data_IF_191220790668
#
_entry.id   IF_191220790668
#
_cell.length_a   1.000
_cell.length_b   1.000
_cell.length_c   1.000
_cell.angle_alpha   90.00
_cell.angle_beta   90.00
_cell.angle_gamma   90.00
#
_symmetry.space_group_name_H-M   'P 1'
#
loop_
_entity.id
_entity.type
_entity.pdbx_description
1 polymer ?
#
# COMPACT_ATOMS: atom_id res chain seq x y z
N UNK A 1 49.65 -32.19 -17.64
CA UNK A 1 48.02 -31.37 -17.08
C UNK A 1 49.35 -29.75 -16.44
N UNK A 2 48.62 -29.38 -16.95
CA UNK A 2 49.40 -27.51 -16.87
C UNK A 2 49.89 -27.45 -15.42
N UNK A 3 51.07 -27.11 -14.68
CA UNK A 3 50.63 -26.15 -13.40
C UNK A 3 50.18 -24.92 -12.95
N UNK A 4 49.85 -24.41 -14.37
CA UNK A 4 49.32 -23.03 -14.81
C UNK A 4 47.83 -23.28 -14.67
N UNK A 5 47.23 -24.33 -14.88
CA UNK A 5 45.60 -24.45 -14.60
C UNK A 5 45.18 -24.22 -13.78
N UNK A 6 46.33 -25.03 -12.68
CA UNK A 6 45.89 -25.35 -10.97
C UNK A 6 46.75 -24.15 -10.38
N UNK A 7 46.93 -23.09 -10.58
CA UNK A 7 47.45 -22.02 -9.96
C UNK A 7 46.71 -20.57 -10.06
N UNK A 8 45.22 -21.11 -11.26
CA UNK A 8 44.57 -20.05 -11.46
C UNK A 8 43.31 -20.84 -11.05
N UNK A 9 42.69 -21.94 -10.95
CA UNK A 9 42.30 -22.38 -10.40
C UNK A 9 42.05 -22.02 -8.57
N UNK A 10 43.23 -21.78 -8.22
CA UNK A 10 43.54 -22.40 -6.82
C UNK A 10 43.00 -20.32 -6.62
N UNK A 11 43.75 -19.56 -7.18
CA UNK A 11 43.26 -17.82 -7.36
C UNK A 11 41.96 -17.70 -7.08
N UNK A 12 41.38 -17.93 -8.47
CA UNK A 12 39.75 -17.86 -8.37
C UNK A 12 39.17 -18.30 -7.16
N UNK A 13 39.25 -19.11 -7.01
CA UNK A 13 39.08 -20.01 -5.78
C UNK A 13 38.76 -19.23 -3.91
N UNK A 14 40.00 -19.03 -4.08
CA UNK A 14 40.62 -18.26 -2.51
C UNK A 14 39.62 -16.63 -2.91
N UNK A 15 39.89 -16.00 -3.78
CA UNK A 15 38.79 -14.71 -4.26
C UNK A 15 37.64 -14.74 -3.84
N UNK A 16 36.73 -16.29 -4.63
CA UNK A 16 35.84 -16.28 -4.24
C UNK A 16 35.07 -16.92 -2.61
N UNK A 17 35.69 -17.60 -2.11
CA UNK A 17 35.88 -17.44 -0.86
C UNK A 17 36.06 -16.18 0.23
N UNK A 18 36.68 -15.41 -0.23
CA UNK A 18 37.06 -14.17 -0.09
C UNK A 18 35.97 -13.28 0.27
N UNK A 19 35.27 -13.36 -1.18
CA UNK A 19 34.33 -12.67 -1.15
C UNK A 19 32.92 -13.05 -0.26
N UNK A 20 32.50 -14.44 -0.64
CA UNK A 20 31.63 -14.85 0.15
C UNK A 20 31.78 -15.06 1.87
N UNK A 21 33.03 -14.60 2.28
CA UNK A 21 33.22 -14.57 3.32
C UNK A 21 32.92 -13.23 4.08
N UNK A 22 33.67 -12.23 3.21
CA UNK A 22 33.21 -10.79 3.14
C UNK A 22 31.65 -10.58 3.43
N UNK A 23 30.62 -11.35 2.17
CA UNK A 23 29.64 -10.95 2.42
C UNK A 23 28.82 -11.51 3.49
N UNK A 24 28.86 -12.37 4.05
CA UNK A 24 28.62 -13.46 5.23
C UNK A 24 28.92 -12.83 6.42
N UNK A 25 29.89 -12.18 6.27
CA UNK A 25 30.13 -11.21 7.67
C UNK A 25 29.63 -9.58 8.03
N UNK A 26 29.55 -9.29 6.43
CA UNK A 26 28.10 -7.68 6.10
C UNK A 26 27.18 -8.16 6.82
N UNK A 27 26.58 -9.30 6.06
CA UNK A 27 24.80 -9.52 6.59
C UNK A 27 24.99 -10.14 7.67
N UNK A 28 25.68 -10.78 8.56
CA UNK A 28 25.81 -11.58 9.99
C UNK A 28 26.00 -9.61 10.87
N UNK A 29 26.92 -8.87 10.69
CA UNK A 29 27.01 -8.07 11.03
C UNK A 29 25.76 -6.65 11.31
N UNK A 30 24.97 -7.15 9.86
CA UNK A 30 23.67 -6.06 9.86
C UNK A 30 22.78 -6.52 10.56
N UNK A 31 22.35 -7.79 10.40
CA UNK A 31 21.50 -8.46 11.55
C UNK A 31 21.86 -8.35 13.14
N UNK A 32 23.22 -8.22 13.63
CA UNK A 32 23.53 -8.08 15.16
C UNK A 32 23.18 -6.57 14.73
N UNK A 33 23.29 -5.40 14.13
CA UNK A 33 23.25 -3.65 14.03
C UNK A 33 21.49 -3.72 14.10
N UNK A 34 20.99 -4.28 13.35
CA UNK A 34 19.51 -4.22 13.54
C UNK A 34 18.95 -4.47 14.74
N UNK A 35 19.35 -5.74 15.19
CA UNK A 35 18.98 -6.31 16.57
C UNK A 35 19.01 -5.57 17.83
N UNK A 36 20.31 -4.84 18.07
CA UNK A 36 20.63 -4.54 18.79
C UNK A 36 20.41 -2.57 19.01
N UNK A 37 20.76 -1.89 17.74
CA UNK A 37 20.79 -0.53 17.77
C UNK A 37 19.29 -0.19 16.70
N UNK A 38 18.61 -0.80 16.29
CA UNK A 38 17.78 0.16 15.34
C UNK A 38 16.57 -0.03 16.73
N UNK A 39 16.14 0.68 16.92
CA UNK A 39 14.71 1.08 17.76
C UNK A 39 13.36 0.62 16.91
N UNK A 40 12.87 -0.46 17.39
CA UNK A 40 11.66 -1.26 16.85
C UNK A 40 10.43 -0.91 17.62
N UNK A 41 10.48 -0.08 18.38
CA UNK A 41 9.00 0.21 19.42
C UNK A 41 9.09 2.31 19.69
N UNK A 42 9.50 2.96 19.10
CA UNK A 42 9.45 3.93 18.39
C UNK A 42 7.89 4.76 18.94
N UNK A 43 7.99 6.01 19.35
CA UNK A 43 6.29 6.54 19.93
C UNK A 43 6.44 6.84 18.33
N UNK A 44 5.09 6.62 18.37
CA UNK A 44 4.24 6.84 17.23
C UNK A 44 3.12 7.64 17.37
N UNK A 45 3.64 9.18 16.26
CA UNK A 45 2.36 10.07 16.73
C UNK A 45 0.99 10.43 15.87
N UNK A 46 0.26 10.69 16.28
CA UNK A 46 -1.13 10.59 15.07
C UNK A 46 -0.90 10.86 14.18
N UNK A 47 -1.41 10.14 12.97
CA UNK A 47 -1.26 10.85 11.60
C UNK A 47 -2.20 11.61 11.05
N UNK A 48 -3.20 11.95 12.28
CA UNK A 48 -4.13 13.31 11.59
C UNK A 48 -4.50 14.13 12.70
N UNK A 49 -4.69 14.72 12.43
CA UNK A 49 -5.59 16.00 13.68
C UNK A 49 -6.75 15.49 14.12
N UNK A 50 -7.04 14.56 14.35
CA UNK A 50 -8.42 13.90 14.66
C UNK A 50 -8.45 12.85 16.19
N UNK A 51 -9.47 12.47 16.38
CA UNK A 51 -10.15 11.53 17.23
C UNK A 51 -9.35 10.32 16.50
N UNK A 52 -9.25 9.45 17.51
CA UNK A 52 -8.44 8.00 16.76
C UNK A 52 -9.24 7.14 17.93
N UNK A 53 -9.80 6.43 16.86
CA UNK A 53 -10.47 5.03 17.54
C UNK A 53 -10.24 3.74 17.15
N UNK A 54 -10.42 2.68 17.90
CA UNK A 54 -10.25 1.25 17.52
C UNK A 54 -11.63 0.82 18.07
N UNK A 55 -11.95 -0.46 16.50
CA UNK A 55 -13.07 -1.07 16.41
C UNK A 55 -11.86 -2.80 16.19
N UNK A 56 -13.03 -3.89 16.83
CA UNK A 56 -12.63 -5.12 16.85
C UNK A 56 -13.42 -5.75 15.28
N UNK A 57 -12.39 -5.79 14.44
CA UNK A 57 -12.94 -6.52 13.20
C UNK A 57 -13.13 -7.88 13.65
N UNK A 58 -14.09 -8.69 12.82
CA UNK A 58 -14.08 -10.19 13.10
C UNK A 58 -13.29 -11.27 12.43
N UNK A 59 -12.77 -10.46 11.22
CA UNK A 59 -11.65 -11.30 10.49
C UNK A 59 -10.50 -10.43 10.30
N UNK A 60 -10.08 -9.18 11.31
CA UNK A 60 -8.96 -8.68 10.79
C UNK A 60 -8.17 -8.48 11.85
N UNK A 61 -8.93 -8.56 13.15
CA UNK A 61 -8.36 -8.07 14.91
C UNK A 61 -8.66 -6.18 14.75
N UNK A 62 -7.83 -6.00 15.63
CA UNK A 62 -8.13 -4.56 16.11
C UNK A 62 -7.77 -3.93 14.75
N UNK A 63 -8.74 -2.71 14.65
CA UNK A 63 -8.39 -1.75 13.33
C UNK A 63 -8.36 -0.58 13.95
N UNK A 64 -6.96 0.35 13.87
CA UNK A 64 -7.29 1.84 13.97
C UNK A 64 -7.92 2.66 13.34
N UNK A 65 -8.84 4.07 13.30
CA UNK A 65 -9.22 4.85 12.67
C UNK A 65 -9.62 6.40 13.05
N UNK A 66 -9.11 6.86 12.12
CA UNK A 66 -9.26 8.26 12.46
C UNK A 66 -10.96 8.86 11.86
N UNK A 67 -11.70 9.98 13.40
CA UNK A 67 -12.39 10.09 12.92
C UNK A 67 -12.85 11.64 12.59
N UNK A 68 -13.67 11.86 11.88
CA UNK A 68 -14.45 13.94 12.32
C UNK A 68 -15.46 13.54 11.87
N UNK A 69 -17.01 13.82 13.06
CA UNK A 69 -18.28 13.16 12.88
C UNK A 69 -18.70 14.39 13.17
N UNK A 70 -18.28 15.52 13.03
CA UNK A 70 -18.89 16.89 12.97
C UNK A 70 -20.19 17.58 12.01
N UNK A 71 -19.82 17.08 11.02
CA UNK A 71 -20.84 17.32 10.08
C UNK A 71 -21.92 15.71 9.52
N UNK A 72 -23.19 16.30 9.10
CA UNK A 72 -23.73 15.34 8.99
C UNK A 72 -23.49 15.07 7.01
N UNK A 73 -24.57 13.79 6.99
CA UNK A 73 -24.24 13.87 5.10
C UNK A 73 -23.68 12.48 4.80
N UNK A 74 -23.63 12.03 3.40
CA UNK A 74 -22.73 10.40 3.38
C UNK A 74 -21.21 10.59 3.94
N UNK A 75 -21.01 9.42 4.22
CA UNK A 75 -19.73 9.26 4.54
C UNK A 75 -18.54 9.29 4.00
N UNK A 76 -17.52 9.63 4.00
CA UNK A 76 -16.44 9.68 3.06
C UNK A 76 -15.21 8.48 4.40
N UNK A 77 -14.81 7.59 3.67
CA UNK A 77 -14.12 6.43 4.06
C UNK A 77 -12.91 7.05 3.02
N UNK A 78 -11.70 6.98 3.65
CA UNK A 78 -10.25 7.11 3.03
C UNK A 78 -9.42 5.82 3.71
N UNK A 79 -8.94 5.07 2.51
CA UNK A 79 -7.84 3.73 2.27
C UNK A 79 -6.54 3.94 2.28
N UNK A 80 -5.48 4.35 2.99
CA UNK A 80 -4.41 4.47 2.23
C UNK A 80 -3.53 3.35 1.33
N UNK A 81 -2.45 3.07 0.66
CA UNK A 81 -1.66 2.48 -0.06
C UNK A 81 -1.18 1.52 1.15
N UNK A 82 -0.95 0.48 0.18
CA UNK A 82 -0.17 -1.09 0.86
C UNK A 82 1.09 -0.90 0.22
N UNK A 83 2.12 -0.38 1.03
CA UNK A 83 3.86 -0.98 0.57
C UNK A 83 4.22 -1.08 1.93
N UNK A 84 5.82 -0.60 1.97
CA UNK A 84 6.36 -0.66 2.99
C UNK A 84 6.25 -0.07 4.21
N UNK A 85 5.65 1.06 4.18
CA UNK A 85 5.56 2.25 5.18
C UNK A 85 4.66 2.60 5.49
N UNK A 86 3.59 2.38 4.63
CA UNK A 86 2.17 3.24 4.72
C UNK A 86 1.42 3.69 5.96
N UNK A 87 0.40 4.84 5.82
CA UNK A 87 -0.54 4.44 7.00
C UNK A 87 -1.53 5.77 6.95
N UNK A 88 -2.62 6.23 7.62
CA UNK A 88 -3.51 6.85 7.25
C UNK A 88 -3.22 8.13 6.88
N UNK A 89 -1.73 8.52 7.20
CA UNK A 89 -0.83 9.73 7.36
C UNK A 89 -1.32 9.72 5.56
N UNK A 90 -0.90 9.10 4.58
CA UNK A 90 -1.21 9.15 3.14
C UNK A 90 -2.15 10.04 2.54
N UNK A 91 -3.38 9.64 3.34
CA UNK A 91 -4.78 10.47 3.24
C UNK A 91 -4.94 11.58 4.07
N UNK A 92 -4.17 12.37 4.21
CA UNK A 92 -4.03 14.08 5.19
C UNK A 92 -5.04 14.85 4.47
N UNK A 93 -4.89 15.32 3.64
CA UNK A 93 -4.90 16.16 2.38
C UNK A 93 -6.08 15.83 2.21
N UNK A 94 -6.81 14.91 2.01
CA UNK A 94 -8.05 14.41 1.57
C UNK A 94 -8.70 14.41 3.26
N UNK A 95 -8.29 13.84 4.15
CA UNK A 95 -9.13 14.33 5.66
C UNK A 95 -9.50 15.63 5.92
N UNK A 96 -7.96 16.51 5.54
CA UNK A 96 -8.51 17.22 6.57
C UNK A 96 -8.82 18.80 5.36
N UNK A 97 -9.54 18.35 4.23
CA UNK A 97 -10.19 19.36 3.49
C UNK A 97 -11.54 18.59 3.66
N UNK A 98 -12.47 17.57 3.61
CA UNK A 98 -13.27 17.15 3.83
C UNK A 98 -13.78 17.42 5.33
N UNK A 99 -13.32 17.15 6.28
CA UNK A 99 -13.63 17.36 7.65
C UNK A 99 -14.10 18.57 7.77
N UNK A 100 -15.55 18.46 8.86
CA UNK A 100 -16.32 19.83 9.02
C UNK A 100 -17.26 20.39 7.82
N UNK A 101 -16.81 19.39 6.31
CA UNK A 101 -18.43 19.71 5.60
C UNK A 101 -18.95 18.21 5.29
N UNK A 102 -18.76 16.88 5.86
CA UNK A 102 -19.36 15.66 5.81
C UNK A 102 -18.72 14.79 6.97
N UNK A 103 -19.19 13.63 7.27
CA UNK A 103 -18.50 12.70 8.26
C UNK A 103 -17.29 11.88 7.31
N UNK A 104 -15.57 12.09 8.31
CA UNK A 104 -14.65 11.75 7.43
C UNK A 104 -13.87 10.44 8.22
N UNK A 105 -13.69 9.53 7.60
CA UNK A 105 -12.99 8.26 8.04
C UNK A 105 -11.62 7.89 7.19
N UNK A 106 -10.30 7.90 8.28
CA UNK A 106 -9.28 7.10 7.55
C UNK A 106 -8.61 5.99 8.55
N UNK A 107 -8.57 5.03 7.56
CA UNK A 107 -8.32 3.46 8.70
C UNK A 107 -6.80 4.18 8.30
N UNK A 108 -6.27 2.61 9.70
CA UNK A 108 -5.11 2.18 9.47
C UNK A 108 -5.50 0.80 8.90
N UNK A 109 -4.84 0.32 8.08
CA UNK A 109 -4.93 -1.30 6.94
C UNK A 109 -4.47 -1.98 8.13
N UNK A 110 -5.26 -3.39 8.68
CA UNK A 110 -4.23 -4.16 8.85
C UNK A 110 -3.06 -4.40 9.27
N UNK A 111 -1.84 -4.31 9.68
CA UNK A 111 -0.22 -4.59 9.68
C UNK A 111 0.42 -2.78 9.66
N UNK A 112 -0.67 -1.78 9.53
CA UNK A 112 -0.04 -0.69 9.76
C UNK A 112 -0.42 0.60 10.83
N UNK A 113 0.66 1.36 10.76
CA UNK A 113 -0.48 2.60 11.61
C UNK A 113 -0.76 2.13 12.93
N UNK A 114 -2.00 2.50 13.64
CA UNK A 114 -2.07 2.50 14.61
C UNK A 114 -3.04 0.84 14.94
N UNK A 115 -3.05 -0.08 13.45
CA UNK A 115 -3.67 -1.28 13.67
C UNK A 115 -2.71 -2.45 13.81
N UNK A 116 -3.70 -3.69 14.41
CA UNK A 116 -2.85 -4.82 15.05
C UNK A 116 -1.73 -5.09 13.85
N UNK A 117 -0.61 -5.23 14.51
CA UNK A 117 0.41 -5.97 13.30
C UNK A 117 1.00 -7.61 13.96
N UNK A 118 0.21 -8.22 14.18
CA UNK A 118 0.33 -9.51 14.67
C UNK A 118 0.75 -10.72 13.49
N UNK A 119 1.62 -11.44 13.69
CA UNK A 119 2.43 -12.53 12.64
C UNK A 119 1.07 -13.55 12.22
N UNK A 120 0.63 -13.13 11.77
CA UNK A 120 -0.41 -13.57 10.88
C UNK A 120 -0.62 -13.86 8.98
N UNK A 121 -1.64 -14.77 8.87
CA UNK A 121 -1.79 -14.43 6.89
C UNK A 121 -2.44 -13.02 6.68
N UNK A 122 -1.76 -12.45 5.84
CA UNK A 122 -1.94 -11.20 4.89
C UNK A 122 -2.63 -11.61 3.79
N UNK A 123 -3.56 -11.27 3.28
CA UNK A 123 -4.04 -11.62 1.95
C UNK A 123 -4.89 -10.54 1.14
N UNK A 124 -5.35 -10.50 0.13
CA UNK A 124 -6.81 -9.54 -0.16
C UNK A 124 -7.76 -9.89 0.17
N UNK A 125 -8.36 -11.05 1.04
CA UNK A 125 -9.25 -11.42 1.49
C UNK A 125 -9.23 -10.80 2.83
N UNK A 126 -8.39 -11.09 3.42
CA UNK A 126 -8.17 -9.68 4.97
C UNK A 126 -8.36 -8.74 4.94
N UNK A 127 -7.80 -8.25 3.76
CA UNK A 127 -8.23 -6.57 3.14
C UNK A 127 -9.56 -6.21 3.07
N UNK A 128 -10.07 -6.74 2.15
CA UNK A 128 -11.83 -7.03 1.85
C UNK A 128 -12.08 -7.12 2.88
N UNK A 129 -12.51 -7.73 3.74
CA UNK A 129 -12.51 -8.10 5.42
C UNK A 129 -13.06 -6.89 6.04
N UNK A 130 -11.85 -6.60 6.44
CA UNK A 130 -11.29 -5.50 6.93
C UNK A 130 -12.27 -4.58 6.76
N UNK A 131 -12.14 -3.86 5.37
CA UNK A 131 -13.13 -2.94 4.83
C UNK A 131 -14.89 -3.20 5.27
N UNK A 132 -14.90 -3.91 4.90
CA UNK A 132 -16.75 -4.24 4.63
C UNK A 132 -16.33 -4.82 6.16
N UNK A 133 -16.14 -5.04 6.98
CA UNK A 133 -16.35 -4.84 9.10
C UNK A 133 -16.73 -3.53 9.04
N UNK A 134 -15.58 -2.71 9.02
CA UNK A 134 -15.41 -1.40 8.92
C UNK A 134 -16.98 -0.62 8.74
N UNK A 135 -17.29 -1.08 7.41
CA UNK A 135 -18.32 0.11 6.72
C UNK A 135 -19.47 -0.30 7.40
N UNK A 136 -19.81 -1.85 7.45
CA UNK A 136 -21.08 -2.51 8.26
C UNK A 136 -21.27 -1.90 9.82
N UNK A 137 -19.81 -2.20 10.98
CA UNK A 137 -20.06 -2.03 12.19
C UNK A 137 -19.57 -0.27 12.59
N UNK A 138 -19.12 0.23 11.83
CA UNK A 138 -18.94 1.69 12.47
C UNK A 138 -19.19 2.86 11.07
N UNK A 139 -19.85 2.62 10.01
CA UNK A 139 -20.20 3.60 9.37
C UNK A 139 -21.92 3.13 8.90
N UNK A 140 -22.26 2.22 9.19
CA UNK A 140 -23.67 1.52 9.11
C UNK A 140 -24.66 1.94 7.63
N UNK A 141 -24.16 2.88 6.59
CA UNK A 141 -24.86 3.12 5.88
C UNK A 141 -23.57 3.68 4.60
N UNK A 142 -24.61 3.15 2.95
CA UNK A 142 -23.44 3.29 1.99
C UNK A 142 -22.83 4.41 2.26
N UNK A 143 -21.57 4.39 1.66
CA UNK A 143 -20.49 5.54 2.13
C UNK A 143 -19.64 5.64 0.40
N UNK A 144 -19.36 6.76 0.46
CA UNK A 144 -18.32 7.02 -0.61
C UNK A 144 -16.84 6.69 0.04
N UNK A 145 -16.30 5.45 -0.81
CA UNK A 145 -15.03 4.93 -0.15
C UNK A 145 -13.45 6.05 -1.36
N UNK A 146 -12.51 6.17 -0.81
CA UNK A 146 -11.69 6.93 -1.49
C UNK A 146 -10.62 5.64 -0.96
N UNK A 147 -9.57 4.82 -2.32
CA UNK A 147 -8.74 4.01 -1.58
C UNK A 147 -7.19 4.45 -2.83
N UNK A 148 -6.18 4.21 -1.97
CA UNK A 148 -4.95 4.77 -2.52
C UNK A 148 -4.02 3.53 -2.92
N UNK A 149 -3.62 3.56 -4.23
CA UNK A 149 -2.75 1.82 -5.02
C UNK A 149 -3.38 0.65 -4.79
N UNK A 150 -2.63 0.20 -4.51
CA UNK A 150 -2.66 -1.40 -4.04
C UNK A 150 -4.36 -1.60 -3.23
N UNK A 151 -4.53 -0.41 -2.19
CA UNK A 151 -5.86 -0.80 -1.47
C UNK A 151 -7.02 -0.83 -2.43
N UNK A 152 -7.01 -0.18 -3.71
CA UNK A 152 -7.98 0.07 -4.54
C UNK A 152 -8.30 -1.68 -5.05
N UNK A 153 -7.43 -2.55 -5.08
CA UNK A 153 -7.90 -3.90 -5.09
C UNK A 153 -9.01 -4.29 -3.92
N UNK A 154 -8.68 -4.22 -2.94
CA UNK A 154 -9.17 -4.80 -1.94
C UNK A 154 -10.90 -4.25 -1.77
N UNK A 155 -10.24 -2.44 -1.82
CA UNK A 155 -11.93 -1.83 -2.17
C UNK A 155 -13.03 -2.06 -3.00
N UNK A 156 -12.55 -2.64 -4.31
CA UNK A 156 -13.12 -3.56 -5.56
C UNK A 156 -13.31 -4.68 -5.24
N UNK A 157 -12.88 -5.44 -4.65
CA UNK A 157 -13.22 -6.77 -3.43
C UNK A 157 -14.26 -6.80 -2.93
N UNK A 158 -14.07 -5.85 -1.81
CA UNK A 158 -15.54 -5.12 -0.85
C UNK A 158 -16.64 -5.03 -1.54
N UNK A 159 -16.32 -3.81 -2.22
CA UNK A 159 -17.61 -3.21 -3.38
C UNK A 159 -18.04 -4.47 -4.38
N UNK A 160 -17.29 -5.23 -5.05
CA UNK A 160 -18.06 -6.05 -5.90
C UNK A 160 -18.77 -7.46 -4.98
N UNK A 161 -18.36 -7.76 -3.71
CA UNK A 161 -18.99 -8.61 -2.64
C UNK A 161 -19.77 -7.90 -2.09
N UNK A 162 -20.02 -6.56 -1.60
CA UNK A 162 -20.90 -5.99 -0.94
C UNK A 162 -21.54 -4.66 -1.23
N UNK A 163 -22.33 -4.66 -2.57
CA UNK A 163 -22.03 -3.34 -3.10
C UNK A 163 -22.73 -2.40 -2.45
N UNK A 164 -23.97 -3.09 -1.61
CA UNK A 164 -25.01 -1.77 -1.16
C UNK A 164 -24.07 -0.88 0.41
N UNK A 165 -22.76 -1.36 0.26
CA UNK A 165 -22.17 -0.76 1.80
C UNK A 165 -21.05 0.33 1.15
N UNK A 166 -21.62 0.32 -0.65
CA UNK A 166 -20.65 1.71 -1.15
C UNK A 166 -21.52 2.18 -2.03
N UNK A 167 -21.66 3.86 -2.11
CA UNK A 167 -22.21 4.41 -2.97
C UNK A 167 -21.72 4.82 -4.13
N UNK A 168 -20.07 5.18 -3.60
CA UNK A 168 -19.67 5.07 -4.59
C UNK A 168 -17.74 4.95 -4.41
N UNK A 169 -16.80 4.79 -5.44
CA UNK A 169 -15.28 4.17 -5.17
C UNK A 169 -14.31 4.85 -6.39
N UNK A 170 -14.12 5.80 -5.23
CA UNK A 170 -12.59 6.57 -5.68
C UNK A 170 -11.46 5.86 -5.71
N UNK A 171 -10.71 5.60 -7.11
CA UNK A 171 -9.15 4.78 -7.13
C UNK A 171 -8.19 6.02 -7.86
N UNK A 172 -7.11 6.40 -6.57
CA UNK A 172 -6.40 7.02 -6.75
C UNK A 172 -5.31 6.05 -7.39
N UNK A 173 -4.56 6.75 -7.93
CA UNK A 173 -3.44 5.93 -9.26
C UNK A 173 -3.74 4.16 -8.77
N UNK A 174 -4.45 3.72 -8.98
CA UNK A 174 -5.01 1.96 -8.43
C UNK A 174 -3.78 1.35 -9.64
N UNK A 175 -3.31 -0.02 -9.34
CA UNK A 175 -2.65 -1.15 -9.75
C UNK A 175 -4.15 -1.50 -10.90
N UNK A 176 -2.91 -3.28 -11.73
CA UNK A 176 -3.80 -3.59 -12.58
C UNK A 176 -4.15 -3.11 -13.61
N UNK A 177 -3.48 -1.78 -14.06
CA UNK A 177 -3.82 -1.30 -15.75
C UNK A 177 -2.37 -1.34 -16.33
N UNK A 178 -1.53 -2.00 -16.12
CA UNK A 178 -0.52 -2.68 -16.62
C UNK A 178 -0.51 -3.42 -17.60
N UNK A 179 -0.55 -3.68 -19.12
CA UNK A 179 -0.24 -4.44 -20.03
C UNK A 179 0.24 -5.83 -19.82
N UNK A 180 -0.24 -7.02 -20.06
CA UNK A 180 -0.05 -7.97 -19.67
C UNK A 180 2.03 -8.20 -19.82
N UNK A 181 2.42 -8.02 -20.76
CA UNK A 181 3.54 -8.05 -20.93
C UNK A 181 4.97 -7.27 -19.75
N UNK A 182 4.21 -5.80 -19.27
CA UNK A 182 4.84 -5.45 -18.25
C UNK A 182 4.41 -5.91 -17.06
N UNK A 183 3.01 -6.55 -16.92
CA UNK A 183 3.13 -6.46 -15.99
C UNK A 183 3.52 -7.97 -15.17
N UNK A 184 4.85 -7.57 -14.55
CA UNK A 184 5.91 -8.42 -14.02
C UNK A 184 5.56 -9.11 -12.77
N UNK A 185 4.47 -8.57 -12.19
CA UNK A 185 3.37 -8.87 -11.08
C UNK A 185 2.70 -9.72 -11.39
N UNK A 186 1.66 -9.73 -12.28
CA UNK A 186 0.93 -10.39 -12.66
C UNK A 186 1.27 -11.67 -13.53
N UNK A 187 2.49 -11.74 -14.28
CA UNK A 187 3.19 -12.87 -14.99
C UNK A 187 3.54 -13.49 -13.99
N UNK A 188 4.27 -12.97 -12.51
CA UNK A 188 4.56 -13.63 -11.27
C UNK A 188 3.56 -14.30 -10.75
N UNK A 189 2.03 -13.95 -10.58
CA UNK A 189 1.05 -14.71 -10.31
C UNK A 189 0.63 -15.40 -10.58
N UNK A 190 1.26 -16.07 -12.09
CA UNK A 190 0.95 -16.96 -13.23
C UNK A 190 1.92 -18.22 -12.35
N UNK A 191 2.99 -17.75 -11.62
CA UNK A 191 4.06 -18.97 -10.44
C UNK A 191 3.34 -18.56 -9.22
N UNK A 192 2.12 -19.19 -8.82
CA UNK A 192 1.82 -19.34 -7.43
C UNK A 192 3.27 -19.83 -6.85
N UNK A 193 3.70 -20.84 -7.58
CA UNK A 193 5.03 -21.33 -6.54
C UNK A 193 6.16 -20.24 -6.47
N UNK A 194 6.37 -19.52 -7.19
CA UNK A 194 7.82 -18.14 -6.99
C UNK A 194 7.10 -17.52 -6.27
N UNK A 195 5.91 -16.78 -5.91
CA UNK A 195 5.26 -16.33 -4.82
C UNK A 195 5.83 -16.85 -3.84
N UNK A 196 5.88 -17.97 -3.50
CA UNK A 196 5.41 -18.51 -2.02
C UNK A 196 6.79 -18.92 -1.48
N UNK A 197 7.69 -19.08 -2.66
CA UNK A 197 9.22 -19.34 -2.51
C UNK A 197 9.58 -18.03 -1.49
N UNK A 198 9.67 -16.62 -2.55
CA UNK A 198 9.85 -15.53 -2.37
C UNK A 198 9.41 -15.02 -0.99
N UNK A 199 8.68 -15.03 -0.54
CA UNK A 199 7.62 -15.07 0.91
C UNK A 199 8.45 -15.85 1.34
N UNK A 200 8.51 -17.33 1.44
CA UNK A 200 9.40 -18.18 2.74
C UNK A 200 10.77 -17.86 2.83
N UNK A 201 11.13 -16.97 1.94
CA UNK A 201 12.37 -16.53 1.98
C UNK A 201 13.15 -15.45 2.57
N UNK A 202 12.08 -14.33 2.33
CA UNK A 202 11.78 -13.22 3.18
C UNK A 202 11.13 -13.08 4.19
N UNK A 203 10.51 -14.12 4.89
CA UNK A 203 9.62 -14.28 5.93
C UNK A 203 10.42 -14.66 7.00
N UNK A 204 11.97 -16.03 7.27
CA UNK A 204 13.15 -16.50 7.76
C UNK A 204 12.79 -15.64 9.03
N UNK A 205 12.94 -16.16 9.95
CA UNK A 205 12.53 -14.96 11.19
C UNK A 205 14.63 -14.13 11.47
N UNK A 206 15.49 -14.95 10.94
CA UNK A 206 16.85 -14.74 11.68
C UNK A 206 16.79 -12.78 10.46
N UNK A 207 16.52 -13.14 9.65
CA UNK A 207 16.45 -11.45 8.59
C UNK A 207 15.35 -10.84 8.21
N UNK A 208 14.43 -11.66 8.41
CA UNK A 208 12.59 -10.62 8.43
C UNK A 208 12.74 -9.48 8.52
N UNK A 209 13.30 -8.85 10.12
CA UNK A 209 13.34 -7.84 10.16
C UNK A 209 14.49 -6.73 9.73
N UNK A 210 15.81 -7.54 10.30
CA UNK A 210 16.81 -6.74 9.63
C UNK A 210 16.34 -6.87 7.90
N UNK A 211 15.97 -7.24 7.51
CA UNK A 211 15.62 -6.76 6.05
C UNK A 211 14.59 -5.96 5.58
N UNK A 212 13.63 -6.12 6.65
CA UNK A 212 12.79 -5.17 6.53
C UNK A 212 13.24 -3.17 7.14
N UNK A 213 14.38 -3.60 7.72
CA UNK A 213 14.86 -2.11 8.45
C UNK A 213 15.93 -1.34 7.10
N UNK A 214 16.24 -2.73 6.32
CA UNK A 214 16.65 -2.05 4.95
C UNK A 214 16.03 -1.03 4.18
N UNK A 215 14.96 -1.87 3.78
CA UNK A 215 13.75 -1.41 3.01
C UNK A 215 12.93 0.08 3.63
N UNK A 216 13.24 -0.04 4.64
CA UNK A 216 12.31 1.08 5.67
C UNK A 216 13.23 2.23 6.55
N UNK A 217 14.56 2.32 5.91
CA UNK A 217 15.58 2.99 6.30
C UNK A 217 15.22 4.71 5.61
N UNK A 218 15.33 5.69 6.34
CA UNK A 218 15.05 6.64 5.81
C UNK A 218 15.84 7.13 4.66
N UNK A 219 16.99 6.50 4.08
CA UNK A 219 17.32 6.66 2.99
C UNK A 219 16.36 6.02 1.73
N UNK A 220 15.83 4.68 2.32
CA UNK A 220 15.15 4.03 1.06
C UNK A 220 13.53 4.48 1.00
N UNK A 221 12.90 5.29 2.42
CA UNK A 221 11.88 5.73 2.14
C UNK A 221 11.90 7.25 1.64
N UNK A 222 12.88 7.90 1.43
CA UNK A 222 13.06 9.28 0.33
C UNK A 222 13.31 8.80 -0.42
N UNK A 223 13.84 7.93 -0.82
CA UNK A 223 14.01 6.98 -2.54
C UNK A 223 12.84 6.69 -3.60
N UNK A 224 12.07 5.90 -2.10
CA UNK A 224 10.83 5.30 -2.86
C UNK A 224 9.55 6.60 -3.40
N UNK A 225 9.39 7.23 -1.94
CA UNK A 225 8.55 8.51 -2.20
C UNK A 225 9.08 9.56 -3.13
N UNK A 226 10.09 9.89 -3.18
CA UNK A 226 10.75 10.67 -5.03
C UNK A 226 10.56 9.82 -6.01
N UNK A 227 10.29 8.96 -6.23
CA UNK A 227 9.62 8.24 -7.36
C UNK A 227 7.85 8.52 -6.89
N UNK A 228 7.21 8.41 -6.34
CA UNK A 228 5.88 8.94 -6.20
C UNK A 228 5.56 10.08 -6.21
N UNK A 229 6.47 10.96 -6.48
CA UNK A 229 6.38 12.76 -6.39
C UNK A 229 6.87 13.42 -7.41
N UNK A 230 5.93 13.78 -8.21
CA UNK A 230 6.56 14.97 -9.28
C UNK A 230 8.05 16.07 -8.53
N UNK A 231 7.23 16.75 -7.65
CA UNK A 231 7.46 17.78 -7.23
C UNK A 231 8.64 17.31 -5.69
N UNK A 232 8.64 18.25 -4.63
CA UNK A 232 9.57 17.47 -3.56
C UNK A 232 8.44 16.95 -2.60
N UNK A 233 8.94 15.68 -1.85
CA UNK A 233 8.80 15.04 -0.59
C UNK A 233 8.54 16.29 0.57
N UNK A 234 7.34 16.27 0.82
CA UNK A 234 7.27 16.88 2.18
C UNK A 234 8.30 15.98 3.34
N UNK A 235 8.99 16.78 4.26
CA UNK A 235 9.98 15.98 5.13
C UNK A 235 9.16 15.63 6.21
N UNK A 236 7.48 15.89 6.38
CA UNK A 236 7.54 15.03 7.61
C UNK A 236 6.59 13.66 7.07
N UNK A 237 6.63 13.58 5.65
CA UNK A 237 5.91 12.40 5.21
C UNK A 237 7.07 11.41 5.26
N UNK A 238 8.46 11.74 5.59
CA UNK A 238 9.37 10.24 5.36
C UNK A 238 9.78 10.36 7.04
N UNK A 239 9.39 11.20 7.74
CA UNK A 239 9.38 11.22 9.36
C UNK A 239 8.27 10.23 9.93
N UNK A 240 6.90 10.47 9.53
CA UNK A 240 6.07 9.48 9.91
C UNK A 240 5.96 7.83 9.31
N UNK A 241 6.69 8.38 8.13
CA UNK A 241 6.45 6.62 7.56
C UNK A 241 7.80 5.73 7.74
N UNK A 242 9.07 6.50 8.72
CA UNK A 242 9.79 6.06 9.11
C UNK A 242 9.35 6.02 10.52
N UNK A 243 8.67 6.57 11.44
CA UNK A 243 8.16 6.24 12.68
C UNK A 243 6.88 4.82 12.96
N UNK A 244 6.09 4.52 11.55
CA UNK A 244 5.13 3.84 11.52
C UNK A 244 6.03 2.84 10.82
N UNK A 245 6.79 2.61 10.78
CA UNK A 245 7.73 1.57 10.06
C UNK A 245 8.56 1.08 10.99
N UNK A 246 8.89 1.39 11.96
CA UNK A 246 9.54 1.05 13.29
C UNK A 246 8.66 0.96 14.55
N UNK A 247 7.50 0.12 14.59
CA UNK A 247 6.91 -0.73 15.47
C UNK A 247 6.87 -1.85 15.35
N UNK A 248 6.88 -2.49 16.72
CA UNK A 248 6.28 -3.69 16.46
C UNK A 248 5.55 -5.02 15.53
N UNK A 249 6.16 -5.68 15.17
CA UNK A 249 5.24 -6.42 14.17
C UNK A 249 5.23 -5.53 12.90
N UNK A 250 6.37 -4.59 12.28
CA UNK A 250 5.78 -3.34 11.22
C UNK A 250 6.24 -4.26 9.70
N UNK A 251 7.29 -5.20 10.50
CA UNK A 251 7.65 -5.83 8.89
C UNK A 251 6.52 -6.95 8.28
N UNK A 252 5.26 -7.68 9.38
CA UNK A 252 4.38 -8.78 8.94
C UNK A 252 3.58 -8.35 7.73
N UNK A 253 3.17 -7.50 7.41
CA UNK A 253 2.30 -7.38 6.42
C UNK A 253 3.47 -6.98 5.04
N UNK A 254 4.81 -5.84 5.15
CA UNK A 254 5.40 -5.83 3.86
C UNK A 254 5.93 -6.70 3.79
N UNK A 255 5.99 -7.46 4.10
CA UNK A 255 6.69 -9.23 3.71
C UNK A 255 6.14 -9.62 2.64
N UNK A 256 4.54 -9.59 3.07
CA UNK A 256 3.56 -10.45 2.00
C UNK A 256 3.68 -9.22 0.67
N UNK A 257 3.40 -7.92 1.03
CA UNK A 257 4.03 -7.26 -0.34
C UNK A 257 4.69 -7.28 -1.07
N UNK A 258 5.78 -6.94 -0.61
CA UNK A 258 6.88 -7.38 -1.07
C UNK A 258 7.35 -8.73 -1.77
N UNK A 259 6.61 -9.82 -1.52
CA UNK A 259 6.52 -11.06 -2.01
C UNK A 259 5.60 -10.93 -3.17
N UNK A 260 4.63 -10.09 -3.33
CA UNK A 260 3.66 -10.05 -4.28
C UNK A 260 2.51 -10.77 -3.92
N UNK A 261 2.41 -11.32 -2.93
CA UNK A 261 0.78 -12.01 -2.28
C UNK A 261 -0.44 -11.30 -1.77
N UNK A 262 -0.14 -10.19 -2.20
CA UNK A 262 -1.32 -9.19 -1.75
C UNK A 262 -2.15 -8.31 -3.40
N UNK A 263 -1.56 -8.96 -4.51
CA UNK A 263 -2.27 -8.52 -5.53
C UNK A 263 -2.86 -9.81 -5.77
N UNK A 264 -3.77 -9.02 -6.61
CA UNK A 264 -5.02 -9.96 -7.18
C UNK A 264 -4.77 -10.08 -8.32
N UNK A 265 -4.45 -11.43 -8.70
CA UNK A 265 -4.56 -12.19 -10.25
C UNK A 265 -5.60 -11.15 -11.33
N UNK A 266 -4.94 -10.93 -12.45
CA UNK A 266 -6.14 -10.25 -12.85
C UNK A 266 -7.30 -9.78 -12.36
N UNK A 267 -6.70 -8.54 -12.06
CA UNK A 267 -7.65 -7.86 -11.50
C UNK A 267 -8.96 -7.19 -12.24
N UNK A 268 -8.30 -6.39 -12.54
CA UNK A 268 -8.89 -6.18 -14.26
C UNK A 268 -10.33 -6.62 -14.64
N UNK A 269 -9.89 -8.03 -15.21
CA UNK A 269 -10.66 -8.86 -15.59
C UNK A 269 -11.60 -9.81 -14.61
N UNK A 270 -11.32 -9.94 -13.18
CA UNK A 270 -11.91 -10.49 -12.29
C UNK A 270 -12.51 -10.03 -11.55
N UNK A 271 -12.25 -8.43 -11.10
CA UNK A 271 -13.09 -7.68 -10.20
C UNK A 271 -13.60 -6.08 -10.75
N UNK A 272 -12.32 -5.63 -11.35
CA UNK A 272 -13.01 -4.07 -12.04
C UNK A 272 -14.03 -4.19 -13.06
N UNK A 273 -13.83 -5.06 -13.98
CA UNK A 273 -15.31 -5.07 -14.63
C UNK A 273 -16.27 -5.47 -14.09
N UNK A 274 -16.32 -6.35 -12.72
CA UNK A 274 -17.77 -6.82 -12.26
C UNK A 274 -18.32 -5.90 -10.99
N UNK A 275 -17.54 -4.63 -11.27
CA UNK A 275 -18.23 -3.06 -10.41
C UNK A 275 -19.59 -2.90 -10.64
N UNK A 276 -20.24 -2.72 -10.16
CA UNK A 276 -21.43 -2.01 -10.47
C UNK A 276 -22.09 -0.57 -10.24
N UNK A 277 -20.82 -0.66 -9.14
CA UNK A 277 -21.16 1.57 -8.46
C UNK A 277 -20.51 1.93 -9.07
N UNK A 278 -20.72 3.21 -8.83
CA UNK A 278 -19.74 4.48 -9.86
C UNK A 278 -18.44 4.45 -9.33
N UNK A 279 -17.31 4.75 -10.21
CA UNK A 279 -16.05 4.56 -9.98
C UNK A 279 -15.37 5.94 -10.62
N UNK A 280 -14.83 6.58 -10.02
CA UNK A 280 -13.75 7.37 -10.30
C UNK A 280 -12.17 7.21 -10.42
N UNK A 281 -11.99 6.59 -11.36
CA UNK A 281 -9.99 6.63 -10.69
C UNK A 281 -9.54 7.98 -11.65
N UNK A 282 -8.43 8.90 -10.68
CA UNK A 282 -7.56 9.74 -10.32
C UNK A 282 -6.30 9.65 -10.82
N UNK A 283 -5.58 9.90 -11.77
CA UNK A 283 -4.40 9.06 -12.22
C UNK A 283 -3.82 10.34 -13.16
N UNK A 284 -2.36 10.41 -13.40
CA UNK A 284 -1.38 10.63 -13.90
C UNK A 284 -0.14 9.50 -14.24
N UNK A 285 0.98 10.29 -13.96
CA UNK A 285 1.94 9.37 -14.74
C UNK A 285 2.26 8.37 -12.68
N UNK A 286 2.76 7.07 -12.96
CA UNK A 286 2.86 6.69 -11.78
C UNK A 286 4.51 5.19 -11.90
N UNK A 287 5.18 5.21 -11.22
CA UNK A 287 6.00 4.86 -11.35
C UNK A 287 6.18 2.87 -11.40
N UNK A 288 4.86 2.35 -10.61
CA UNK A 288 4.20 1.39 -10.67
C UNK A 288 3.37 1.18 -11.42
N UNK A 289 2.82 1.89 -12.59
CA UNK A 289 1.73 1.68 -13.32
C UNK A 289 1.47 2.50 -14.33
N UNK A 290 1.23 2.09 -15.59
CA UNK A 290 1.44 2.93 -16.71
C UNK A 290 -0.35 3.45 -17.18
N UNK A 291 -1.11 2.83 -16.34
CA UNK A 291 -2.53 2.68 -17.11
C UNK A 291 -2.52 2.48 -18.94
N UNK A 292 -2.14 2.49 -19.04
CA UNK A 292 -2.18 1.40 -20.57
C UNK A 292 -3.66 1.22 -20.90
N UNK A 293 -3.75 0.41 -20.23
CA UNK A 293 -5.36 -0.67 -20.15
C UNK A 293 -6.78 0.47 -19.89
N UNK A 294 -6.32 1.48 -18.95
CA UNK A 294 -7.42 2.43 -18.66
C UNK A 294 -8.40 2.78 -19.48
N UNK A 295 -8.00 3.05 -20.65
CA UNK A 295 -9.18 3.84 -21.57
C UNK A 295 -9.72 2.80 -22.23
N UNK A 296 -9.63 1.32 -22.33
CA UNK A 296 -10.02 -0.25 -22.25
C UNK A 296 -11.42 0.14 -21.43
N UNK A 297 -11.08 0.07 -20.22
CA UNK A 297 -11.87 -0.50 -19.23
C UNK A 297 -13.07 0.83 -19.35
N UNK A 298 -12.25 2.31 -19.22
CA UNK A 298 -13.47 3.20 -18.93
C UNK A 298 -14.38 2.88 -20.42
N UNK A 299 -13.82 2.68 -21.63
CA UNK A 299 -14.90 2.40 -22.45
C UNK A 299 -16.10 0.88 -22.71
N UNK A 300 -16.13 0.36 -21.78
CA UNK A 300 -16.06 -1.03 -21.66
C UNK A 300 -17.76 -1.20 -20.70
N UNK A 301 -16.96 0.09 -19.87
CA UNK A 301 -18.03 0.04 -18.68
C UNK A 301 -18.42 1.87 -18.27
N UNK A 302 -19.74 1.82 -18.24
CA UNK A 302 -20.68 3.19 -18.40
C UNK A 302 -20.33 3.90 -17.19
N UNK A 303 -20.15 3.26 -15.88
CA UNK A 303 -20.13 3.36 -14.37
C UNK A 303 -18.86 3.99 -14.06
N UNK A 304 -17.18 4.13 -14.81
CA UNK A 304 -16.17 4.27 -15.01
C UNK A 304 -15.94 5.60 -15.57
N UNK A 305 -15.21 6.30 -14.45
CA UNK A 305 -14.78 8.19 -14.48
C UNK A 305 -13.19 8.34 -14.74
N UNK A 306 -12.36 8.47 -16.00
CA UNK A 306 -11.58 8.94 -15.55
C UNK A 306 -10.97 10.45 -15.61
N UNK A 307 -10.67 10.56 -14.69
CA UNK A 307 -9.68 12.17 -14.38
C UNK A 307 -8.37 12.18 -14.29
N UNK A 308 -7.86 12.53 -15.45
CA UNK A 308 -6.44 12.74 -15.48
C UNK A 308 -6.22 13.88 -15.19
N UNK A 309 -5.06 14.53 -13.74
CA UNK A 309 -4.37 15.22 -12.80
C UNK A 309 -2.94 15.47 -13.37
N UNK A 310 -2.70 16.17 -14.32
CA UNK A 310 -1.33 16.30 -14.90
C UNK A 310 -0.81 17.52 -14.23
N UNK A 311 0.73 17.74 -14.31
CA UNK A 311 1.56 17.04 -13.70
C UNK A 311 1.25 16.85 -12.06
N UNK A 312 1.47 14.92 -12.11
CA UNK A 312 1.32 14.64 -10.88
C UNK A 312 2.26 13.30 -10.76
N UNK A 313 2.67 12.58 -10.03
CA UNK A 313 2.81 11.01 -10.31
C UNK A 313 1.60 10.61 -9.10
N UNK A 314 2.41 8.97 -8.42
CA UNK A 314 1.55 8.49 -7.67
C UNK A 314 0.52 8.88 -6.56
N UNK A 315 0.61 10.44 -5.88
CA UNK A 315 -0.16 10.97 -5.16
C UNK A 315 -0.07 12.51 -5.45
N UNK A 316 -1.42 12.38 -6.76
CA UNK A 316 -2.13 13.57 -7.25
C UNK A 316 -3.10 14.08 -5.86
N UNK A 317 -3.63 14.13 -4.70
CA UNK A 317 -4.34 14.37 -3.46
C UNK A 317 -2.93 15.04 -2.73
N UNK A 318 -1.92 14.89 -2.74
CA UNK A 318 -0.68 15.88 -2.24
C UNK A 318 -0.24 16.72 -2.82
N UNK A 319 -0.12 16.57 -4.43
CA UNK A 319 0.68 17.52 -5.48
C UNK A 319 -0.26 18.57 -6.11
N UNK A 320 -1.54 18.26 -6.15
CA UNK A 320 -2.14 19.07 -6.45
C UNK A 320 -4.06 18.88 -6.10
N UNK A 321 -3.73 19.66 -4.76
CA UNK A 321 -4.91 18.84 -3.50
C UNK A 321 -6.37 19.55 -3.89
N UNK A 322 -6.05 20.92 -4.75
CA UNK A 322 -6.93 21.32 -5.19
C UNK A 322 -7.61 21.16 -6.63
N UNK A 323 -7.18 20.51 -7.07
CA UNK A 323 -7.68 19.83 -8.81
C UNK A 323 -8.75 18.60 -8.01
N UNK A 324 -7.92 18.02 -7.11
CA UNK A 324 -8.38 16.54 -6.64
C UNK A 324 -9.50 17.06 -5.69
N UNK A 325 -9.57 17.88 -4.88
CA UNK A 325 -10.79 18.18 -4.44
C UNK A 325 -12.05 18.57 -5.02
N UNK A 326 -11.83 19.30 -5.90
CA UNK A 326 -12.88 19.76 -7.36
C UNK A 326 -13.52 18.36 -8.18
N UNK A 327 -12.20 17.74 -8.52
CA UNK A 327 -12.71 16.26 -9.08
C UNK A 327 -13.47 15.70 -8.17
N UNK A 328 -13.16 15.09 -7.51
CA UNK A 328 -14.46 14.70 -6.51
C UNK A 328 -15.53 15.56 -6.14
N UNK A 329 -15.14 16.11 -5.56
CA UNK A 329 -16.87 17.58 -5.30
C UNK A 329 -17.75 17.14 -6.73
N UNK A 330 -17.17 17.46 -8.16
CA UNK A 330 -17.99 17.48 -9.05
C UNK A 330 -18.54 15.76 -8.96
N UNK A 331 -17.43 15.04 -9.43
CA UNK A 331 -18.05 13.94 -9.28
C UNK A 331 -19.34 13.08 -8.36
N UNK A 332 -19.23 13.41 -7.20
CA UNK A 332 -20.06 13.30 -6.43
C UNK A 332 -21.57 14.42 -6.30
N UNK A 333 -21.29 15.39 -6.85
CA UNK A 333 -22.59 16.15 -6.82
C UNK A 333 -23.53 15.07 -8.11
N UNK A 334 -23.01 14.87 -9.21
CA UNK A 334 -23.67 13.81 -10.21
C UNK A 334 -24.33 12.62 -9.73
N UNK A 335 -24.10 11.86 -8.12
CA UNK A 335 -24.79 11.17 -7.78
C UNK A 335 -26.20 10.91 -6.78
#
# INVERSE_FOLDING_TARGET
MNKTVKKIGKGVALTVAGVVGAVTAAVGGWIVFSRKYIQHDMPLDKALEAERQDFLSQHAGRISYYADRSSKGTPLVLLHSVNAAPSAYEMKPLFEHFRGQRPVFALDLPGFGFSERSDRLYSPLLYQNAISDFLKAVIGKPADVVALSLSCEFAALAATHEPELFRSLVMISPTGFNPPRMDKMASRAKARGSRSKLYAGLAVPVWNRPFYDLVSSRPSIQYFLNQSFEGLVPEHFVDYAYQTAHQPGAQYAPTYFLSGKLFTPAVRETVYQALDRPVLVIYDRDPYTNFEMLPALLRECDNWIGARISPTKGLPHWEAPQRVFKTLTDFWSEL
#
